data_IF_707981821803
#
_entry.id   IF_707981821803
#
_cell.length_a   1.000
_cell.length_b   1.000
_cell.length_c   1.000
_cell.angle_alpha   90.00
_cell.angle_beta   90.00
_cell.angle_gamma   90.00
#
_symmetry.space_group_name_H-M   'P 1'
#
loop_
_entity.id
_entity.type
_entity.pdbx_description
1 polymer ?
#
# COMPACT_ATOMS: atom_id res chain seq x y z
N UNK A 1 -16.25 -22.27 2.64
CA UNK A 1 -16.14 -21.05 2.84
C UNK A 1 -16.95 -20.30 0.72
N UNK A 2 -17.93 -19.66 1.70
CA UNK A 2 -18.73 -18.89 0.19
C UNK A 2 -17.50 -17.95 -0.36
N UNK A 3 -17.95 -17.83 -1.77
CA UNK A 3 -17.01 -17.21 -2.60
C UNK A 3 -17.50 -15.58 -2.34
N UNK A 4 -18.27 -14.76 -2.18
CA UNK A 4 -18.39 -13.57 -1.50
C UNK A 4 -17.82 -13.41 -0.44
N UNK A 5 -17.88 -14.34 0.27
CA UNK A 5 -16.94 -14.16 1.84
C UNK A 5 -16.05 -14.08 1.94
N UNK A 6 -14.99 -15.17 1.06
CA UNK A 6 -13.51 -15.05 0.44
C UNK A 6 -13.09 -13.36 0.18
N UNK A 7 -14.34 -13.39 -1.06
CA UNK A 7 -13.73 -11.88 -1.59
C UNK A 7 -13.72 -10.66 0.06
N UNK A 8 -15.05 -10.84 0.34
CA UNK A 8 -14.52 -10.22 1.26
C UNK A 8 -13.40 -9.97 2.47
N UNK A 9 -13.04 -11.24 2.85
CA UNK A 9 -11.80 -11.21 3.92
C UNK A 9 -10.43 -11.01 2.93
N UNK A 10 -10.33 -11.38 1.66
CA UNK A 10 -8.94 -11.16 1.27
C UNK A 10 -9.11 -9.58 0.88
N UNK A 11 -10.01 -9.20 0.07
CA UNK A 11 -10.17 -7.84 -0.61
C UNK A 11 -10.20 -6.62 0.29
N UNK A 12 -10.47 -7.28 1.68
CA UNK A 12 -10.74 -6.67 2.98
C UNK A 12 -9.01 -6.14 3.27
N UNK A 13 -8.55 -7.08 3.42
CA UNK A 13 -7.01 -7.50 3.80
C UNK A 13 -6.60 -6.18 3.20
N UNK A 14 -6.27 -6.77 1.39
CA UNK A 14 -6.23 -6.01 0.49
C UNK A 14 -6.09 -4.18 0.85
N UNK A 15 -7.48 -3.81 0.92
CA UNK A 15 -7.97 -2.62 1.00
C UNK A 15 -7.31 -2.07 1.91
N UNK A 16 -7.02 -2.58 3.05
CA UNK A 16 -6.61 -2.12 4.82
C UNK A 16 -4.94 -1.77 4.38
N UNK A 17 -4.64 -2.35 3.22
CA UNK A 17 -2.94 -2.26 2.71
C UNK A 17 -2.98 -1.13 1.74
N UNK A 18 -4.38 -1.28 0.40
CA UNK A 18 -4.06 -0.39 -0.65
C UNK A 18 -4.33 0.74 -0.42
N UNK A 19 -5.40 1.11 0.32
CA UNK A 19 -5.53 2.58 0.67
C UNK A 19 -4.78 3.74 1.50
N UNK A 20 -4.24 3.01 2.38
CA UNK A 20 -3.26 3.70 3.17
C UNK A 20 -2.27 4.37 2.33
N UNK A 21 -1.56 3.03 1.36
CA UNK A 21 -0.93 3.10 0.64
C UNK A 21 -0.93 4.67 -0.67
N UNK A 22 -2.13 4.17 -1.52
CA UNK A 22 -3.04 4.70 -2.10
C UNK A 22 -2.52 6.55 -1.60
N UNK A 23 -2.99 6.98 -0.30
CA UNK A 23 -3.08 7.95 0.15
C UNK A 23 -2.20 8.83 0.31
N UNK A 24 -1.25 8.25 1.03
CA UNK A 24 0.18 8.66 0.84
C UNK A 24 0.60 8.91 -0.31
N UNK A 25 0.19 8.18 -1.28
CA UNK A 25 1.39 8.44 -2.85
C UNK A 25 0.64 9.77 -3.15
N UNK A 26 -0.35 9.82 -2.92
CA UNK A 26 -1.56 11.25 -3.40
C UNK A 26 -1.06 12.31 -3.05
N UNK A 27 -0.87 12.23 -1.20
CA UNK A 27 -0.59 13.10 -0.76
C UNK A 27 0.69 13.84 -0.97
N UNK A 28 1.41 13.17 -1.26
CA UNK A 28 2.85 13.14 -1.91
C UNK A 28 2.94 13.97 -3.02
N UNK A 29 1.86 13.14 -4.26
CA UNK A 29 2.73 13.78 -5.20
C UNK A 29 2.12 15.17 -4.88
N UNK A 30 0.93 15.51 -4.52
CA UNK A 30 -0.06 17.08 -4.17
C UNK A 30 0.95 17.88 -3.53
N UNK A 31 2.20 17.24 -2.61
CA UNK A 31 3.30 18.43 -1.64
C UNK A 31 4.12 18.21 -2.53
N UNK A 32 5.18 17.80 -4.04
CA UNK A 32 5.54 17.63 -4.80
C UNK A 32 6.95 16.42 -4.08
N UNK A 33 6.29 16.06 -2.78
CA UNK A 33 7.48 15.13 -2.44
C UNK A 33 6.99 13.84 -2.31
N UNK A 34 6.72 12.78 -3.58
CA UNK A 34 6.17 11.37 -3.67
C UNK A 34 6.71 10.49 -2.63
N UNK A 35 8.12 11.00 -2.22
CA UNK A 35 8.69 9.93 -0.82
C UNK A 35 8.26 9.86 -0.05
N UNK A 36 7.06 11.63 0.41
CA UNK A 36 6.60 11.73 1.89
C UNK A 36 6.19 10.40 3.04
N UNK A 37 5.29 9.30 2.05
CA UNK A 37 4.36 8.39 3.17
C UNK A 37 5.31 7.43 3.83
N UNK A 38 7.13 7.77 3.06
CA UNK A 38 8.17 6.66 3.86
C UNK A 38 9.13 7.97 5.01
N UNK A 39 8.72 8.78 5.11
CA UNK A 39 9.65 9.71 5.51
C UNK A 39 8.83 10.47 7.05
N UNK A 40 9.58 10.29 7.68
CA UNK A 40 9.01 11.59 8.77
C UNK A 40 8.60 12.60 8.66
N UNK A 41 7.29 13.68 8.94
CA UNK A 41 7.17 15.28 8.15
C UNK A 41 8.16 15.95 9.45
N UNK A 42 7.94 16.86 9.09
CA UNK A 42 8.28 18.22 9.70
C UNK A 42 7.92 18.33 11.53
N UNK A 43 6.97 17.48 11.65
CA UNK A 43 6.53 17.70 12.83
C UNK A 43 6.89 15.92 13.91
N UNK A 44 7.92 15.26 13.31
CA UNK A 44 8.40 13.97 13.74
C UNK A 44 7.50 12.68 13.38
N UNK A 45 6.52 13.19 12.82
CA UNK A 45 5.46 11.96 12.70
C UNK A 45 5.16 11.47 10.82
N UNK A 46 5.65 10.27 11.26
CA UNK A 46 5.49 9.25 9.63
C UNK A 46 4.30 9.05 9.78
N UNK A 47 3.85 9.54 8.45
CA UNK A 47 3.42 9.04 7.02
C UNK A 47 2.47 8.20 7.02
N UNK A 48 1.13 7.87 6.87
CA UNK A 48 0.29 6.70 7.21
C UNK A 48 0.84 5.49 6.95
N UNK A 49 1.30 5.00 6.13
CA UNK A 49 2.18 3.93 6.09
C UNK A 49 3.39 3.35 7.15
N UNK A 50 4.03 4.67 7.98
CA UNK A 50 4.96 4.27 8.31
C UNK A 50 4.77 4.72 9.84
N UNK A 51 3.43 5.22 10.43
CA UNK A 51 2.82 5.38 10.96
C UNK A 51 2.71 4.07 12.30
N UNK A 52 2.36 2.80 11.39
CA UNK A 52 1.83 1.82 12.30
C UNK A 52 3.50 0.87 12.33
N UNK A 53 3.03 0.12 13.96
CA UNK A 53 4.32 -0.86 14.20
C UNK A 53 4.88 -1.56 13.43
N UNK A 54 4.06 -2.58 13.10
CA UNK A 54 4.20 -3.17 11.91
C UNK A 54 5.08 -2.95 10.52
N UNK A 55 4.48 -1.70 10.48
CA UNK A 55 5.44 -1.14 8.74
C UNK A 55 6.32 -0.34 9.02
N UNK A 56 6.73 -0.21 10.87
CA UNK A 56 8.38 0.78 11.03
C UNK A 56 9.55 -0.17 10.62
N UNK A 57 9.48 -1.19 9.59
CA UNK A 57 10.43 -1.53 8.84
C UNK A 57 10.58 -1.00 7.36
N UNK A 58 9.72 -0.57 7.26
CA UNK A 58 9.90 0.10 5.87
C UNK A 58 9.89 1.61 6.21
N UNK A 59 10.52 2.12 7.11
CA UNK A 59 10.34 3.74 7.30
C UNK A 59 11.57 4.06 6.58
N UNK A 60 11.70 5.10 5.55
CA UNK A 60 13.09 5.69 5.64
C UNK A 60 13.57 6.60 6.71
N UNK A 61 14.85 6.38 6.31
CA UNK A 61 15.63 7.71 7.01
C UNK A 61 15.39 8.75 7.11
N UNK A 62 16.04 9.61 7.83
CA UNK A 62 16.13 11.21 7.97
C UNK A 62 16.40 11.39 6.65
N UNK A 63 15.93 12.67 6.14
CA UNK A 63 15.84 13.40 4.95
C UNK A 63 17.47 13.47 4.50
N UNK A 64 18.13 13.80 5.46
CA UNK A 64 20.00 13.84 5.46
C UNK A 64 20.47 12.89 5.15
N UNK A 65 19.86 11.26 4.98
CA UNK A 65 20.79 10.17 5.11
C UNK A 65 19.75 9.35 4.13
N UNK A 66 18.98 10.18 3.40
CA UNK A 66 18.24 9.30 1.91
C UNK A 66 19.27 9.16 0.76
N UNK A 67 18.87 7.56 0.12
CA UNK A 67 19.71 7.23 -0.88
C UNK A 67 18.28 7.13 -1.90
N UNK A 68 18.35 7.60 -3.35
CA UNK A 68 17.69 7.75 -4.09
C UNK A 68 17.50 5.71 -4.41
N UNK A 69 18.10 4.65 -4.08
CA UNK A 69 18.49 3.43 -4.42
C UNK A 69 17.54 2.83 -3.28
N UNK A 70 17.48 3.20 -2.10
CA UNK A 70 16.99 3.09 -1.55
C UNK A 70 15.11 3.22 -1.15
N UNK A 71 14.85 4.59 -1.74
CA UNK A 71 13.50 4.94 -2.28
C UNK A 71 13.09 4.23 -2.89
N UNK A 72 13.45 3.92 -4.33
CA UNK A 72 12.74 2.82 -5.01
C UNK A 72 12.87 1.87 -4.79
N UNK A 73 13.35 1.10 -3.80
CA UNK A 73 13.58 -0.55 -3.44
C UNK A 73 12.37 -0.45 -2.65
N UNK A 74 12.25 0.85 -1.92
CA UNK A 74 10.88 0.75 -1.09
C UNK A 74 9.78 0.61 -1.64
N UNK A 75 9.51 1.60 -2.60
CA UNK A 75 8.89 1.14 -3.97
C UNK A 75 8.58 0.33 -4.35
N UNK A 76 9.63 -0.46 -5.09
CA UNK A 76 9.12 -1.85 -5.36
C UNK A 76 8.49 -2.71 -4.68
N UNK A 77 9.08 -2.67 -3.70
CA UNK A 77 8.65 -4.25 -2.61
C UNK A 77 7.30 -3.42 -2.16
N UNK A 78 6.86 -2.31 -1.89
CA UNK A 78 5.09 -2.00 -1.82
C UNK A 78 4.36 -2.17 -2.75
N UNK A 79 4.62 -1.98 -4.26
CA UNK A 79 3.95 -2.57 -5.63
C UNK A 79 3.92 -3.79 -5.50
N UNK A 80 4.88 -4.79 -5.45
CA UNK A 80 4.98 -5.93 -5.13
C UNK A 80 3.70 -6.31 -4.10
N UNK A 81 4.42 -6.05 -2.68
CA UNK A 81 3.47 -6.91 -2.09
C UNK A 81 1.84 -6.42 -2.27
N UNK A 82 1.34 -5.31 -2.55
CA UNK A 82 -0.03 -4.61 -3.21
C UNK A 82 -0.63 -5.53 -4.39
N UNK A 83 0.44 -5.96 -5.80
CA UNK A 83 -0.09 -6.57 -6.28
C UNK A 83 -0.46 -8.39 -5.96
N UNK A 84 1.06 -8.65 -5.57
CA UNK A 84 0.76 -10.00 -4.72
C UNK A 84 -0.51 -10.40 -3.89
N UNK A 85 -0.75 -9.36 -2.72
CA UNK A 85 -2.61 -9.44 -2.10
C UNK A 85 -3.74 -9.24 -3.00
N UNK A 86 -3.51 -8.69 -3.94
CA UNK A 86 -4.20 -8.19 -4.95
C UNK A 86 -4.65 -8.93 -5.66
N UNK A 87 -3.78 -10.09 -6.37
CA UNK A 87 -3.76 -11.32 -7.31
C UNK A 87 -5.12 -11.82 -7.03
N UNK A 88 -5.28 -13.08 -5.94
CA UNK A 88 -6.43 -13.37 -5.35
C UNK A 88 -7.55 -12.93 -5.07
N UNK A 89 -8.11 -11.71 -4.77
CA UNK A 89 -9.47 -11.31 -4.43
C UNK A 89 -9.28 -10.59 -6.26
N UNK A 90 -8.59 -10.26 -7.09
CA UNK A 90 -9.06 -9.77 -8.47
C UNK A 90 -9.57 -10.70 -9.14
N UNK A 91 -8.71 -12.21 -9.49
CA UNK A 91 -9.55 -13.24 -10.03
C UNK A 91 -10.95 -13.60 -9.17
N UNK A 92 -11.12 -13.48 -7.81
CA UNK A 92 -12.71 -14.01 -7.21
C UNK A 92 -13.60 -12.81 -8.20
N UNK A 93 -13.44 -11.70 -8.23
CA UNK A 93 -14.11 -10.80 -8.48
C UNK A 93 -14.55 -11.01 -10.09
N UNK A 94 -13.55 -11.38 -10.72
CA UNK A 94 -13.64 -11.57 -12.10
C UNK A 94 -14.68 -12.48 -12.38
N UNK A 95 -14.25 -13.91 -11.14
CA UNK A 95 -14.82 -14.55 -11.68
C UNK A 95 -16.18 -14.60 -11.15
N UNK A 96 -16.53 -14.21 -9.93
CA UNK A 96 -18.02 -13.46 -9.63
C UNK A 96 -18.40 -12.93 -10.62
N UNK A 97 -18.39 -11.91 -11.40
CA UNK A 97 -18.42 -10.97 -12.47
C UNK A 97 -19.10 -11.65 -14.10
N UNK A 98 -18.17 -12.99 -14.30
CA UNK A 98 -18.53 -13.82 -15.44
C UNK A 98 -19.80 -14.60 -15.19
N UNK A 99 -19.96 -15.11 -14.29
CA UNK A 99 -20.99 -15.59 -13.26
C UNK A 99 -22.18 -15.29 -13.05
N UNK A 100 -22.36 -13.68 -12.88
CA UNK A 100 -23.55 -12.85 -12.42
C UNK A 100 -24.23 -12.10 -14.00
N UNK A 101 -23.11 -12.35 -15.01
CA UNK A 101 -24.13 -12.13 -16.04
C UNK A 101 -24.54 -12.55 -17.51
N UNK A 102 -24.56 -14.17 -16.98
CA UNK A 102 -25.36 -15.14 -17.19
C UNK A 102 -26.77 -15.40 -16.82
#
# INVERSE_FOLDING_TARGET
MSMLLSLALFGGIWLLVAVPLARGVVAGLRAGEWWRPFEQNARGRYGILANSRSLASFRAPAPHRRTMLGLVTRWLIWTYVVAGLGYYPLMLAIRLAQLGGS
#
